data_IF_900443091448
#
_entry.id   IF_900443091448
#
_cell.length_a   1.000
_cell.length_b   1.000
_cell.length_c   1.000
_cell.angle_alpha   90.00
_cell.angle_beta   90.00
_cell.angle_gamma   90.00
#
_symmetry.space_group_name_H-M   'P 1'
#
loop_
_entity.id
_entity.type
_entity.pdbx_description
1 polymer ?
#
# COMPACT_ATOMS: atom_id res chain seq x y z
N UNK A 1 -39.98 3.40 -21.51
CA UNK A 1 -38.72 3.56 -20.54
C UNK A 1 -37.47 2.80 -20.32
N UNK A 2 -36.52 3.70 -20.40
CA UNK A 2 -35.17 2.96 -21.17
C UNK A 2 -34.87 2.74 -19.52
N UNK A 3 -34.73 1.29 -19.28
CA UNK A 3 -33.82 0.99 -17.76
C UNK A 3 -32.39 0.59 -18.25
N UNK A 4 -31.78 1.85 -17.75
CA UNK A 4 -30.34 1.81 -18.12
C UNK A 4 -29.59 1.21 -16.99
N UNK A 5 -29.25 0.27 -16.71
CA UNK A 5 -28.30 -0.81 -16.02
C UNK A 5 -26.96 0.20 -16.25
N UNK A 6 -27.40 0.33 -14.75
CA UNK A 6 -25.48 1.28 -13.95
C UNK A 6 -24.84 -0.45 -14.17
N UNK A 7 -23.87 -0.77 -15.49
CA UNK A 7 -23.28 -1.86 -15.34
C UNK A 7 -22.23 -1.13 -14.19
N UNK A 8 -22.54 -1.89 -12.65
CA UNK A 8 -21.68 -1.92 -11.86
C UNK A 8 -20.38 -2.32 -12.25
N UNK A 9 -19.23 -1.54 -12.84
CA UNK A 9 -17.88 -2.68 -13.20
C UNK A 9 -17.22 -2.20 -11.89
N UNK A 10 -17.01 -4.11 -11.45
CA UNK A 10 -15.77 -4.50 -10.00
C UNK A 10 -15.11 -3.32 -9.89
N UNK A 11 -14.78 -2.62 -8.50
CA UNK A 11 -13.88 -1.85 -9.01
C UNK A 11 -12.88 -2.27 -7.14
N UNK A 12 -11.49 -2.55 -7.47
CA UNK A 12 -10.85 -3.09 -6.21
C UNK A 12 -10.27 -2.10 -5.91
N UNK A 13 -10.62 -1.86 -4.70
CA UNK A 13 -10.22 -0.97 -3.55
C UNK A 13 -8.59 -1.19 -2.86
N UNK A 14 -7.53 0.08 -2.63
CA UNK A 14 -7.09 -0.23 -1.79
C UNK A 14 -6.62 1.07 -0.65
N UNK A 15 -6.86 0.85 0.23
CA UNK A 15 -6.70 1.77 1.69
C UNK A 15 -5.58 1.79 2.02
N UNK A 16 -4.99 2.92 2.16
CA UNK A 16 -3.75 3.59 3.24
C UNK A 16 -4.35 4.08 4.25
N UNK A 17 -3.84 3.98 5.66
CA UNK A 17 -3.86 5.09 6.51
C UNK A 17 -2.74 5.12 7.13
N UNK A 18 -1.96 6.54 7.52
CA UNK A 18 -0.66 7.12 7.65
C UNK A 18 -0.41 7.49 8.62
N UNK A 19 -0.01 7.55 9.19
CA UNK A 19 0.54 8.09 10.58
C UNK A 19 1.84 8.79 10.33
N UNK A 20 2.11 9.81 10.58
CA UNK A 20 3.36 10.58 10.86
C UNK A 20 3.44 11.72 12.12
N UNK A 21 4.69 11.92 12.47
CA UNK A 21 4.52 12.95 13.36
C UNK A 21 5.58 13.59 12.64
N UNK A 22 4.74 15.23 12.61
CA UNK A 22 5.58 16.16 12.34
C UNK A 22 6.61 16.80 12.55
N UNK A 23 6.66 18.42 12.24
CA UNK A 23 8.39 18.92 12.88
C UNK A 23 7.57 19.46 14.27
N UNK A 24 6.72 19.55 14.59
CA UNK A 24 5.88 20.34 15.64
C UNK A 24 6.07 18.81 16.73
N UNK A 25 5.96 17.71 16.66
CA UNK A 25 5.62 16.69 17.41
C UNK A 25 4.12 16.32 17.32
N UNK A 26 3.31 16.90 16.40
CA UNK A 26 2.53 16.14 16.37
C UNK A 26 1.86 15.14 15.18
N UNK A 27 0.99 14.32 16.11
CA UNK A 27 0.44 13.24 15.01
C UNK A 27 -0.31 14.17 13.78
N UNK A 28 0.12 13.56 12.43
CA UNK A 28 -0.72 13.58 11.13
C UNK A 28 -1.23 12.68 11.24
N UNK A 29 -2.64 12.17 10.43
CA UNK A 29 -2.73 11.51 10.03
C UNK A 29 -3.15 11.29 8.73
N UNK A 30 -3.28 10.39 7.48
CA UNK A 30 -3.56 10.52 6.12
C UNK A 30 -3.82 9.73 5.65
N UNK A 31 -5.44 9.63 5.14
CA UNK A 31 -6.14 8.24 4.63
C UNK A 31 -5.71 8.41 2.94
N UNK A 32 -5.27 7.45 2.21
CA UNK A 32 -5.36 7.47 1.44
C UNK A 32 -6.52 6.24 0.50
N UNK A 33 -6.92 6.42 -0.49
CA UNK A 33 -7.44 5.50 -1.53
C UNK A 33 -7.43 5.57 -2.90
N UNK A 34 -6.96 3.85 -2.70
CA UNK A 34 -6.69 4.09 -4.50
C UNK A 34 -7.79 3.16 -5.10
N UNK A 35 -8.66 3.56 -6.10
CA UNK A 35 -9.25 3.41 -6.84
C UNK A 35 -8.84 2.21 -8.30
N UNK A 36 -9.41 1.14 -8.50
CA UNK A 36 -9.11 0.46 -9.33
C UNK A 36 -9.52 -0.47 -10.47
N UNK A 37 -10.09 -0.25 -11.45
CA UNK A 37 -10.70 -1.21 -12.21
C UNK A 37 -10.19 -2.51 -12.72
N UNK A 38 -8.95 -2.65 -12.09
CA UNK A 38 -8.59 -4.19 -11.82
C UNK A 38 -8.86 -4.84 -10.66
N UNK A 39 -9.82 -6.09 -10.81
CA UNK A 39 -10.33 -7.14 -10.07
C UNK A 39 -9.80 -8.08 -9.32
N UNK A 40 -8.20 -8.43 -9.53
CA UNK A 40 -7.42 -8.83 -9.43
C UNK A 40 -6.21 -8.57 -7.73
N UNK A 41 -6.45 -8.83 -7.61
CA UNK A 41 -5.77 -8.43 -5.86
C UNK A 41 -3.84 -9.30 -6.22
N UNK A 42 -3.65 -9.26 -7.74
CA UNK A 42 -2.20 -9.40 -7.73
C UNK A 42 -0.91 -8.89 -7.27
N UNK A 43 0.23 -9.50 -7.06
CA UNK A 43 1.53 -8.65 -6.40
C UNK A 43 1.92 -7.27 -7.50
N UNK A 44 1.44 -7.76 -8.97
CA UNK A 44 1.30 -6.02 -9.74
C UNK A 44 0.37 -4.94 -9.34
N UNK A 45 -1.30 -5.25 -8.54
CA UNK A 45 -1.92 -4.26 -8.11
C UNK A 45 -1.31 -3.72 -7.02
N UNK A 46 -0.81 -4.40 -6.34
CA UNK A 46 0.30 -4.00 -4.61
C UNK A 46 1.07 -3.16 -5.27
N UNK A 47 2.05 -3.40 -5.77
CA UNK A 47 3.39 -2.97 -6.46
C UNK A 47 2.63 -1.46 -7.35
N UNK A 48 1.94 -1.41 -8.26
CA UNK A 48 0.82 0.06 -8.79
C UNK A 48 0.21 0.65 -7.46
N UNK A 49 -0.31 -0.21 -6.53
CA UNK A 49 -0.96 1.08 -5.88
C UNK A 49 0.33 1.72 -4.62
N UNK A 50 1.34 0.87 -4.68
CA UNK A 50 2.59 1.83 -3.38
C UNK A 50 2.92 2.58 -4.40
N UNK A 51 3.23 2.32 -5.22
CA UNK A 51 4.25 3.13 -6.31
C UNK A 51 3.28 4.45 -5.82
N UNK A 52 2.01 4.32 -6.72
CA UNK A 52 0.91 5.75 -6.14
C UNK A 52 0.80 5.83 -5.22
N UNK A 53 0.92 5.81 -3.88
CA UNK A 53 0.85 6.19 -2.86
C UNK A 53 2.04 7.06 -2.62
N UNK A 54 3.51 6.51 -2.85
CA UNK A 54 4.43 7.44 -2.85
C UNK A 54 4.47 8.28 -3.68
N UNK A 55 3.76 8.76 -4.71
CA UNK A 55 3.76 9.76 -5.12
C UNK A 55 2.81 11.00 -4.44
N UNK A 56 2.56 10.64 -2.88
CA UNK A 56 1.80 11.70 -2.12
C UNK A 56 3.66 12.18 -1.10
N UNK A 57 2.78 13.04 -0.96
CA UNK A 57 3.70 14.77 -0.83
C UNK A 57 4.17 13.90 0.86
N UNK A 58 3.55 13.94 1.14
CA UNK A 58 3.06 12.82 2.88
C UNK A 58 4.49 11.94 3.24
N UNK A 59 5.21 11.29 1.74
CA UNK A 59 6.11 10.07 2.12
C UNK A 59 7.59 10.78 1.47
N UNK A 60 7.78 12.33 1.35
CA UNK A 60 8.79 12.89 0.45
C UNK A 60 9.87 12.43 0.99
N UNK A 61 9.78 12.81 2.76
CA UNK A 61 11.03 12.99 3.68
C UNK A 61 11.30 11.58 4.30
N UNK A 62 10.43 10.46 3.87
CA UNK A 62 10.35 9.21 4.16
C UNK A 62 12.15 8.46 3.30
N UNK A 63 12.92 7.88 3.97
CA UNK A 63 14.16 7.30 3.31
C UNK A 63 14.31 6.09 3.63
N UNK A 64 13.54 5.24 4.77
CA UNK A 64 13.20 3.90 4.76
C UNK A 64 11.98 3.51 5.17
N UNK A 65 11.21 2.01 4.62
CA UNK A 65 10.34 1.51 4.82
C UNK A 65 10.63 0.60 5.12
N UNK A 66 9.84 -0.05 6.54
CA UNK A 66 9.86 -1.03 6.97
C UNK A 66 8.21 -1.86 6.96
N UNK A 67 8.36 -2.98 5.86
CA UNK A 67 7.04 -3.58 5.74
C UNK A 67 7.14 -4.52 6.92
N UNK A 68 5.78 -4.61 7.67
CA UNK A 68 5.63 -6.22 8.56
C UNK A 68 4.36 -6.67 7.41
N UNK A 69 4.39 -8.17 7.32
CA UNK A 69 3.45 -9.00 7.12
C UNK A 69 3.15 -10.41 7.89
N UNK A 70 2.44 -10.73 8.15
CA UNK A 70 1.83 -11.83 8.45
C UNK A 70 1.96 -13.17 7.82
N UNK A 71 2.92 -12.51 6.74
CA UNK A 71 3.43 -13.85 5.33
C UNK A 71 2.48 -14.71 4.68
N UNK A 72 0.68 -13.84 4.72
CA UNK A 72 0.15 -14.69 3.94
C UNK A 72 0.08 -14.39 2.28
N UNK A 73 -0.43 -15.53 1.72
CA UNK A 73 0.01 -15.49 0.35
C UNK A 73 0.09 -14.60 -0.44
N UNK A 74 -0.49 -13.78 -0.34
CA UNK A 74 -0.38 -12.10 -0.96
C UNK A 74 0.78 -11.65 -0.89
N UNK A 75 1.33 -11.53 0.52
CA UNK A 75 2.62 -10.89 0.56
C UNK A 75 4.48 -11.95 0.35
N UNK A 76 3.65 -13.35 0.02
CA UNK A 76 4.95 -14.11 -0.53
C UNK A 76 4.85 -13.96 -2.17
N UNK A 77 4.56 -13.37 -2.73
CA UNK A 77 4.85 -12.76 -3.95
C UNK A 77 5.69 -12.95 -4.49
N UNK A 78 6.66 -13.73 -5.14
CA UNK A 78 7.99 -13.16 -5.21
C UNK A 78 8.06 -12.11 -5.91
N UNK A 79 6.90 -11.51 -7.43
CA UNK A 79 7.15 -10.13 -7.55
C UNK A 79 7.28 -8.96 -6.87
N UNK A 80 6.30 -8.73 -5.45
CA UNK A 80 6.29 -8.08 -4.73
C UNK A 80 7.47 -7.85 -3.96
N UNK A 81 8.13 -9.17 -3.32
CA UNK A 81 9.22 -9.31 -2.97
C UNK A 81 10.64 -8.80 -3.62
N UNK A 82 10.33 -9.80 -5.19
CA UNK A 82 11.71 -8.52 -5.49
C UNK A 82 11.75 -7.77 -5.97
N UNK A 83 10.86 -6.93 -6.59
CA UNK A 83 10.57 -5.21 -6.72
C UNK A 83 10.97 -4.34 -5.34
N UNK A 84 10.43 -4.57 -4.22
CA UNK A 84 10.74 -3.97 -3.07
C UNK A 84 12.17 -4.20 -2.35
N UNK A 85 12.68 -5.03 -2.61
CA UNK A 85 13.94 -5.48 -2.22
C UNK A 85 15.55 -5.50 -3.02
N UNK A 86 14.56 -5.29 -4.49
CA UNK A 86 15.62 -4.97 -5.39
C UNK A 86 16.67 -3.62 -5.51
N UNK A 87 17.70 -4.09 -5.17
CA UNK A 87 18.69 -2.65 -5.03
C UNK A 87 19.00 -1.99 -6.08
N UNK A 88 19.42 -3.11 -7.29
CA UNK A 88 19.45 -2.29 -8.39
C UNK A 88 18.39 -1.51 -9.49
N UNK A 89 16.98 -1.66 -8.92
CA UNK A 89 16.08 -0.92 -9.74
C UNK A 89 14.99 -1.18 -8.90
N UNK A 90 15.24 -0.09 -7.83
CA UNK A 90 14.11 -0.27 -6.69
C UNK A 90 12.98 0.88 -7.52
N UNK A 91 11.52 -0.08 -6.63
CA UNK A 91 10.28 0.41 -7.28
C UNK A 91 10.19 2.09 -6.82
N UNK A 92 10.69 2.60 -5.37
CA UNK A 92 10.33 3.45 -5.47
C UNK A 92 12.16 4.80 -5.07
N UNK A 93 12.05 5.44 -6.08
CA UNK A 93 13.60 5.89 -5.56
C UNK A 93 13.50 6.15 -4.36
N UNK A 94 15.28 6.63 -4.01
CA UNK A 94 15.24 6.72 -2.94
C UNK A 94 14.76 6.35 -1.51
N UNK A 95 14.09 5.58 -1.15
CA UNK A 95 13.65 4.77 -0.50
C UNK A 95 14.36 3.44 -0.15
N UNK A 96 14.45 3.10 0.81
CA UNK A 96 15.11 2.02 1.10
C UNK A 96 13.73 0.57 1.62
N UNK A 97 13.69 -0.27 1.43
CA UNK A 97 13.24 -1.46 1.63
C UNK A 97 13.34 -2.12 2.84
N UNK A 98 12.83 -2.55 3.89
CA UNK A 98 13.29 -3.84 4.57
C UNK A 98 11.89 -4.48 4.84
N UNK A 99 11.39 -5.94 4.63
CA UNK A 99 10.40 -6.44 4.83
C UNK A 99 10.33 -7.75 5.89
N UNK A 100 9.92 -7.77 6.95
CA UNK A 100 9.63 -9.03 7.67
C UNK A 100 8.58 -9.68 7.65
N UNK A 101 8.46 -11.05 7.19
CA UNK A 101 7.42 -11.67 6.92
C UNK A 101 7.02 -12.83 7.81
N UNK A 102 7.54 -12.16 9.14
CA UNK A 102 6.77 -13.30 10.69
C UNK A 102 6.36 -12.45 11.62
N UNK A 103 6.14 -11.25 11.22
CA UNK A 103 5.37 -10.30 12.73
C UNK A 103 4.02 -10.67 12.45
N UNK A 104 3.77 -11.19 13.24
CA UNK A 104 2.00 -11.75 13.82
C UNK A 104 1.24 -10.47 13.49
N UNK A 105 1.37 -9.68 14.10
CA UNK A 105 0.29 -8.08 14.18
C UNK A 105 0.17 -7.46 14.47
N UNK A 106 1.70 -6.32 13.74
CA UNK A 106 2.01 -4.95 13.87
C UNK A 106 1.07 -4.36 12.90
N UNK A 107 0.21 -3.35 13.50
CA UNK A 107 -0.82 -1.97 13.07
C UNK A 107 -1.91 -2.57 11.90
N UNK A 108 -2.26 -3.64 12.01
CA UNK A 108 -3.54 -4.21 11.29
C UNK A 108 -4.82 -3.70 11.84
N UNK A 109 -5.17 -3.52 13.73
CA UNK A 109 -6.14 -3.19 14.16
C UNK A 109 -6.57 -1.67 13.97
N UNK A 110 -5.90 -0.58 13.05
CA UNK A 110 -6.34 0.78 13.15
C UNK A 110 -7.01 0.20 11.26
N UNK A 111 -6.67 -0.41 10.78
CA UNK A 111 -7.20 -0.30 9.16
C UNK A 111 -8.30 -1.27 8.99
N UNK A 112 -8.46 -2.13 10.01
CA UNK A 112 -9.66 -3.04 10.10
C UNK A 112 -10.61 -2.92 10.65
N UNK A 113 -10.44 -1.38 11.17
CA UNK A 113 -11.75 -0.83 11.57
C UNK A 113 -12.49 0.01 10.52
N UNK A 114 -12.44 0.48 9.78
CA UNK A 114 -12.90 1.17 8.22
C UNK A 114 -13.70 -0.02 7.28
N UNK A 115 -13.57 -1.79 7.93
CA UNK A 115 -14.19 -2.43 7.15
C UNK A 115 -15.32 -3.08 8.04
#
# INVERSE_FOLDING_TARGET
>A
MSHSFFEQLPVTYLNAICFKIDENNELVEKSIAILSPVISHTGSFTLSSLARLFQSEFFNDIKTCFGYSDGGPHFRNQQLVCMLLRKGAPLIKDVMFQVSFCELFRGKEHVDQFF
#
